data_IF_750187289209
#
_entry.id   IF_750187289209
#
_cell.length_a   1.000
_cell.length_b   1.000
_cell.length_c   1.000
_cell.angle_alpha   90.00
_cell.angle_beta   90.00
_cell.angle_gamma   90.00
#
_symmetry.space_group_name_H-M   'P 1'
#
loop_
_entity.id
_entity.type
_entity.pdbx_description
1 polymer ?
#
# COMPACT_ATOMS: atom_id res chain seq x y z
N UNK A 1 -35.72 31.42 -21.55
CA UNK A 1 -35.80 29.90 -21.35
C UNK A 1 -34.03 29.78 -20.55
N UNK A 2 -34.58 29.66 -19.65
CA UNK A 2 -32.51 29.08 -18.88
C UNK A 2 -32.62 27.89 -19.65
N UNK A 3 -31.38 27.51 -20.09
CA UNK A 3 -30.50 26.65 -19.98
C UNK A 3 -30.07 26.37 -18.51
N UNK A 4 -30.81 25.15 -18.17
CA UNK A 4 -30.43 24.74 -16.55
C UNK A 4 -29.00 23.96 -17.41
N UNK A 5 -27.98 24.18 -17.28
CA UNK A 5 -26.41 23.04 -17.62
C UNK A 5 -27.18 21.97 -16.08
N UNK A 6 -27.67 20.97 -16.35
CA UNK A 6 -27.37 19.83 -15.94
C UNK A 6 -25.68 19.50 -15.50
N UNK A 7 -25.07 20.07 -14.20
CA UNK A 7 -23.84 19.85 -13.37
C UNK A 7 -24.19 18.15 -13.11
N UNK A 8 -23.54 17.51 -14.07
CA UNK A 8 -23.05 15.96 -13.41
C UNK A 8 -22.37 15.97 -12.24
N UNK A 9 -22.86 16.53 -11.05
CA UNK A 9 -22.20 16.33 -9.81
C UNK A 9 -21.76 14.68 -9.37
N UNK A 10 -20.55 14.77 -9.02
CA UNK A 10 -20.45 13.25 -8.63
C UNK A 10 -20.94 12.76 -7.62
N UNK A 11 -21.10 11.47 -6.92
CA UNK A 11 -21.94 10.72 -5.92
C UNK A 11 -21.15 11.09 -4.58
N UNK A 12 -21.79 11.84 -3.47
CA UNK A 12 -21.72 11.12 -2.16
C UNK A 12 -22.61 10.88 -1.78
N UNK A 13 -21.92 9.35 -1.37
CA UNK A 13 -23.36 8.60 -0.48
C UNK A 13 -23.73 9.09 0.56
N UNK A 14 -24.65 8.25 0.60
CA UNK A 14 -25.92 8.82 1.69
C UNK A 14 -25.57 8.21 3.09
N UNK A 15 -24.69 6.84 2.77
CA UNK A 15 -24.50 5.91 3.90
C UNK A 15 -23.99 6.59 5.14
N UNK A 16 -24.73 6.21 6.24
CA UNK A 16 -24.16 7.20 7.72
C UNK A 16 -23.71 5.54 8.51
N UNK A 17 -22.30 5.64 9.10
CA UNK A 17 -22.45 4.96 10.15
C UNK A 17 -22.58 5.22 11.89
N UNK A 18 -22.42 4.46 12.87
CA UNK A 18 -22.35 5.38 13.80
C UNK A 18 -20.58 5.82 13.69
N UNK A 19 -20.55 6.76 14.83
CA UNK A 19 -19.64 7.90 14.87
C UNK A 19 -18.70 7.14 16.36
N UNK A 20 -19.48 6.08 16.72
CA UNK A 20 -17.91 5.84 17.78
C UNK A 20 -16.77 5.18 17.63
N UNK A 21 -16.00 5.95 18.02
CA UNK A 21 -14.21 5.39 17.43
C UNK A 21 -13.99 4.70 18.29
N UNK A 22 -13.64 3.24 17.67
CA UNK A 22 -12.99 2.00 18.29
C UNK A 22 -11.69 2.24 18.83
N UNK A 23 -11.65 1.97 19.95
CA UNK A 23 -10.32 1.62 20.64
C UNK A 23 -9.61 0.78 20.39
N UNK A 24 -8.03 0.71 20.31
CA UNK A 24 -7.20 -0.57 19.78
C UNK A 24 -7.11 -1.62 20.60
N UNK A 25 -6.89 -2.48 20.01
CA UNK A 25 -7.74 -4.13 20.32
C UNK A 25 -6.43 -4.46 21.49
N UNK A 26 -7.18 -4.86 22.77
CA UNK A 26 -6.62 -4.98 24.26
C UNK A 26 -4.81 -6.25 23.69
N UNK A 27 -4.01 -6.03 24.46
CA UNK A 27 -2.80 -7.14 24.39
C UNK A 27 -3.00 -8.49 24.38
N UNK A 28 -3.84 -8.49 25.20
CA UNK A 28 -4.43 -10.18 25.05
C UNK A 28 -5.24 -10.50 24.09
N UNK A 29 -5.30 -9.39 23.53
CA UNK A 29 -6.19 -10.14 22.10
C UNK A 29 -5.90 -11.05 20.92
N UNK A 30 -6.66 -12.38 20.75
CA UNK A 30 -6.12 -13.78 19.88
C UNK A 30 -5.35 -13.16 18.81
N UNK A 31 -5.52 -12.16 18.13
CA UNK A 31 -4.82 -12.02 16.53
C UNK A 31 -3.33 -11.11 17.68
N UNK A 32 -3.05 -11.30 18.56
CA UNK A 32 -1.86 -10.27 19.40
C UNK A 32 -1.26 -11.93 19.58
N UNK A 33 -1.48 -12.72 19.70
CA UNK A 33 -0.49 -13.68 20.17
C UNK A 33 0.21 -14.22 20.10
N UNK A 34 1.49 -14.36 20.96
CA UNK A 34 2.81 -15.01 20.43
C UNK A 34 2.65 -16.26 20.58
N UNK A 35 3.69 -16.42 18.74
CA UNK A 35 3.52 -17.77 18.66
C UNK A 35 4.24 -18.85 19.70
N UNK A 36 3.91 -19.98 20.26
CA UNK A 36 4.08 -20.90 21.25
C UNK A 36 5.56 -21.56 21.01
N UNK A 37 6.01 -21.38 22.17
CA UNK A 37 7.38 -21.91 21.74
C UNK A 37 8.80 -21.07 22.29
N UNK A 38 9.82 -21.35 22.14
CA UNK A 38 11.69 -20.69 23.10
C UNK A 38 11.53 -19.93 22.04
N UNK A 39 12.23 -18.64 22.17
CA UNK A 39 12.42 -17.59 20.79
C UNK A 39 11.83 -18.08 19.41
N UNK A 40 10.30 -18.68 19.39
CA UNK A 40 9.96 -18.53 17.99
C UNK A 40 9.78 -17.47 17.19
N UNK A 41 9.77 -17.54 15.85
CA UNK A 41 9.82 -16.47 15.10
C UNK A 41 8.62 -16.04 14.83
N UNK A 42 8.19 -14.68 15.12
CA UNK A 42 6.80 -13.77 14.90
C UNK A 42 7.33 -12.83 13.97
N UNK A 43 5.71 -12.02 13.88
CA UNK A 43 5.63 -10.88 13.11
C UNK A 43 6.34 -11.25 11.28
N UNK A 44 6.09 -12.46 11.35
CA UNK A 44 6.46 -13.29 10.10
C UNK A 44 5.97 -12.10 8.87
N UNK A 45 6.65 -11.55 7.80
CA UNK A 45 6.13 -10.87 6.66
C UNK A 45 7.17 -10.94 5.17
N UNK A 46 6.27 -11.21 4.55
CA UNK A 46 7.04 -11.01 2.74
C UNK A 46 6.91 -9.89 1.94
N UNK A 47 8.00 -9.37 1.01
CA UNK A 47 7.22 -8.16 0.41
C UNK A 47 8.47 -9.20 -1.20
N UNK A 48 7.98 -8.02 -1.92
CA UNK A 48 8.74 -8.64 -3.38
C UNK A 48 10.57 -8.21 -3.07
N UNK A 49 11.25 -8.87 -3.68
CA UNK A 49 12.47 -8.88 -3.44
C UNK A 49 13.70 -8.70 -4.67
N UNK A 50 12.77 -8.39 -5.99
CA UNK A 50 13.61 -8.10 -6.62
C UNK A 50 12.56 -6.88 -7.95
N UNK A 51 12.96 -6.75 -8.79
CA UNK A 51 12.13 -5.75 -9.94
C UNK A 51 10.91 -6.38 -10.66
N UNK A 52 11.64 -8.02 -10.97
CA UNK A 52 11.22 -8.55 -11.80
C UNK A 52 10.03 -9.64 -10.61
N UNK A 53 9.82 -9.77 -9.75
CA UNK A 53 9.10 -11.24 -9.46
C UNK A 53 9.79 -12.64 -8.87
N UNK A 54 11.13 -12.55 -9.03
CA UNK A 54 11.55 -13.65 -8.92
C UNK A 54 12.53 -13.64 -8.03
N UNK A 55 12.67 -12.28 -6.49
CA UNK A 55 13.12 -12.49 -5.53
C UNK A 55 11.78 -12.08 -4.62
N UNK A 56 12.11 -12.46 -3.85
CA UNK A 56 10.92 -12.12 -2.19
C UNK A 56 11.95 -11.94 -1.02
N UNK A 57 11.56 -10.71 -0.32
CA UNK A 57 12.02 -10.71 1.01
C UNK A 57 11.47 -11.54 2.06
N UNK A 58 12.05 -12.38 2.89
CA UNK A 58 11.93 -12.68 4.06
C UNK A 58 11.93 -12.19 5.64
N UNK A 59 11.41 -11.46 5.91
CA UNK A 59 11.06 -11.25 7.62
C UNK A 59 10.95 -11.82 8.40
N UNK A 60 11.29 -11.86 10.07
CA UNK A 60 10.67 -12.11 11.04
C UNK A 60 11.49 -11.44 12.11
N UNK A 61 10.26 -11.82 13.42
CA UNK A 61 11.65 -11.29 14.45
C UNK A 61 11.68 -12.24 15.54
N UNK A 62 12.53 -12.58 16.34
CA UNK A 62 12.81 -13.22 17.40
C UNK A 62 13.11 -12.54 18.66
N UNK A 63 12.16 -13.01 19.63
CA UNK A 63 12.19 -12.25 21.08
C UNK A 63 13.28 -12.15 22.48
N UNK A 64 14.18 -13.49 22.17
CA UNK A 64 14.39 -13.70 23.04
C UNK A 64 16.24 -13.70 22.99
N UNK A 65 16.73 -14.48 21.74
CA UNK A 65 17.92 -14.14 21.20
C UNK A 65 17.99 -14.33 19.55
N UNK A 66 19.33 -13.87 19.17
CA UNK A 66 19.33 -13.97 17.55
C UNK A 66 18.93 -15.03 16.75
N UNK A 67 18.90 -15.81 16.93
CA UNK A 67 18.43 -17.20 16.52
C UNK A 67 18.81 -17.38 15.19
N UNK A 68 18.63 -17.86 14.45
CA UNK A 68 19.37 -18.51 12.88
C UNK A 68 18.49 -17.83 12.03
N UNK A 69 19.31 -16.80 11.29
CA UNK A 69 19.08 -16.06 10.12
C UNK A 69 18.67 -16.51 8.80
N UNK A 70 18.57 -17.96 8.60
CA UNK A 70 18.87 -19.01 7.52
C UNK A 70 17.19 -19.10 7.08
N UNK A 71 16.93 -18.97 5.88
CA UNK A 71 15.03 -19.19 5.31
C UNK A 71 15.80 -20.67 4.79
N UNK A 72 14.42 -21.91 5.05
CA UNK A 72 14.90 -23.07 4.06
C UNK A 72 13.45 -22.86 2.93
N UNK A 73 13.95 -22.96 1.57
CA UNK A 73 12.59 -22.99 0.99
C UNK A 73 12.79 -24.15 -0.04
N UNK A 74 11.66 -24.55 -0.60
CA UNK A 74 11.47 -25.44 -2.18
C UNK A 74 9.78 -25.01 -2.83
N UNK A 75 10.55 -25.69 -4.09
CA UNK A 75 8.71 -25.38 -4.51
C UNK A 75 7.91 -26.20 -4.37
N UNK A 76 6.86 -25.95 -4.64
CA UNK A 76 5.97 -27.21 -4.20
C UNK A 76 5.95 -28.24 -5.28
N UNK A 77 5.76 -29.42 -4.91
CA UNK A 77 5.94 -30.55 -5.70
C UNK A 77 7.71 -31.31 -5.16
N UNK A 78 8.22 -30.72 -4.78
CA UNK A 78 9.71 -31.14 -4.27
C UNK A 78 9.48 -31.54 -2.90
N UNK A 79 10.33 -32.37 -2.91
CA UNK A 79 10.71 -32.91 -1.35
C UNK A 79 11.20 -31.88 -0.41
N UNK A 80 10.79 -31.74 0.66
CA UNK A 80 11.88 -30.92 1.35
C UNK A 80 13.07 -31.43 1.78
N UNK A 81 13.59 -32.91 1.10
CA UNK A 81 14.99 -32.87 1.25
C UNK A 81 15.92 -32.41 0.37
N UNK A 82 15.14 -31.56 -0.65
CA UNK A 82 15.53 -30.58 -1.89
C UNK A 82 15.59 -29.37 -1.72
N UNK A 83 15.46 -28.74 -0.41
CA UNK A 83 15.46 -27.59 0.46
C UNK A 83 16.65 -26.89 -0.07
N UNK A 84 16.39 -25.64 -0.74
CA UNK A 84 17.69 -24.37 -0.68
C UNK A 84 17.61 -23.76 0.39
N UNK A 85 18.78 -23.17 0.54
CA UNK A 85 19.13 -22.21 2.13
C UNK A 85 19.30 -20.94 1.35
N UNK A 86 18.62 -20.03 2.22
CA UNK A 86 19.28 -18.42 2.20
C UNK A 86 19.80 -17.82 3.36
N UNK A 87 20.56 -17.43 3.59
CA UNK A 87 20.94 -16.31 4.64
C UNK A 87 20.57 -15.17 4.82
N UNK A 88 19.93 -14.50 5.59
CA UNK A 88 19.86 -13.14 5.87
C UNK A 88 20.70 -12.59 6.52
N UNK A 89 20.29 -11.46 6.95
CA UNK A 89 21.26 -10.05 8.04
C UNK A 89 20.26 -10.37 9.18
N UNK A 90 20.84 -9.94 10.50
CA UNK A 90 19.71 -9.68 11.26
C UNK A 90 20.71 -8.52 11.80
N UNK A 91 19.45 -7.72 12.67
CA UNK A 91 19.43 -6.22 13.09
C UNK A 91 18.39 -6.04 14.28
N UNK A 92 18.90 -4.83 15.11
CA UNK A 92 18.11 -4.68 16.24
C UNK A 92 18.47 -2.79 16.63
N UNK A 93 16.74 -2.12 17.05
CA UNK A 93 16.43 -0.98 17.55
C UNK A 93 16.54 -0.55 18.47
N UNK A 94 16.71 0.51 19.06
CA UNK A 94 16.69 1.40 20.25
C UNK A 94 15.47 2.12 20.37
N UNK A 95 14.66 2.79 20.96
CA UNK A 95 14.03 3.63 20.46
C UNK A 95 13.29 4.27 21.88
N UNK A 96 13.38 5.26 22.14
CA UNK A 96 13.74 5.93 23.82
C UNK A 96 13.90 4.96 24.84
N UNK A 97 12.98 3.90 25.58
CA UNK A 97 12.74 3.00 26.60
C UNK A 97 13.11 1.52 26.48
N UNK A 98 12.41 1.58 24.09
CA UNK A 98 12.05 0.03 23.51
C UNK A 98 13.15 -0.22 23.23
N UNK A 99 13.38 -1.78 23.37
CA UNK A 99 14.55 -2.12 22.62
C UNK A 99 14.06 -3.57 21.96
N UNK A 100 13.90 -3.39 20.51
CA UNK A 100 13.61 -4.54 19.84
C UNK A 100 14.21 -5.64 20.00
N UNK A 101 13.04 -6.73 19.59
CA UNK A 101 13.47 -8.15 19.39
C UNK A 101 14.49 -8.16 18.03
N UNK A 102 14.80 -9.27 17.89
CA UNK A 102 16.15 -9.33 16.72
C UNK A 102 15.39 -9.52 15.65
N UNK A 103 15.80 -8.85 14.69
CA UNK A 103 15.05 -8.74 13.68
C UNK A 103 15.96 -9.31 12.09
N UNK A 104 15.29 -9.69 11.34
CA UNK A 104 15.87 -10.68 10.11
C UNK A 104 15.13 -10.26 9.02
N UNK A 105 16.09 -10.26 8.10
CA UNK A 105 15.54 -10.19 6.22
C UNK A 105 17.04 -10.91 6.00
N UNK A 106 15.55 -11.90 4.93
CA UNK A 106 16.45 -13.10 4.04
C UNK A 106 15.70 -12.29 2.59
N UNK A 107 16.74 -12.10 1.72
CA UNK A 107 16.52 -11.95 0.31
C UNK A 107 16.73 -13.58 -0.40
N UNK A 108 15.31 -13.92 -1.05
CA UNK A 108 15.65 -15.26 -1.52
C UNK A 108 15.49 -15.08 -3.38
N UNK A 109 16.24 -14.74 -4.06
CA UNK A 109 16.23 -14.45 -5.14
C UNK A 109 16.36 -16.05 -6.09
N UNK A 110 16.25 -15.53 -7.63
CA UNK A 110 15.77 -16.46 -8.57
C UNK A 110 15.03 -17.48 -8.28
N UNK A 111 13.89 -17.35 -8.07
CA UNK A 111 12.37 -18.41 -8.24
C UNK A 111 12.32 -18.49 -9.25
N UNK A 112 11.15 -19.63 -9.72
CA UNK A 112 10.50 -19.59 -10.56
C UNK A 112 9.03 -18.65 -10.68
N UNK A 113 8.78 -18.11 -12.17
CA UNK A 113 7.59 -17.66 -11.63
C UNK A 113 6.64 -18.60 -11.56
N UNK A 114 5.15 -18.02 -11.26
CA UNK A 114 4.32 -18.70 -10.96
C UNK A 114 4.20 -19.78 -10.84
N UNK A 115 4.79 -20.35 -9.29
CA UNK A 115 5.31 -21.10 -8.66
C UNK A 115 5.10 -20.88 -7.20
N UNK A 116 4.40 -22.29 -6.27
CA UNK A 116 4.45 -22.06 -5.28
C UNK A 116 5.42 -22.27 -4.34
N UNK A 117 5.87 -21.43 -3.26
CA UNK A 117 7.23 -22.04 -2.40
C UNK A 117 6.70 -22.23 -1.06
N UNK A 118 7.19 -23.52 -0.28
CA UNK A 118 7.13 -23.37 0.94
C UNK A 118 8.68 -22.58 2.02
N UNK A 119 8.44 -21.99 2.76
CA UNK A 119 9.84 -21.82 3.39
C UNK A 119 9.32 -21.90 4.93
N UNK A 120 10.71 -22.03 5.55
CA UNK A 120 10.86 -22.17 6.89
C UNK A 120 11.76 -21.31 7.60
N UNK A 121 11.36 -20.57 8.52
CA UNK A 121 12.28 -20.02 9.70
C UNK A 121 12.59 -20.46 10.93
N UNK A 122 13.55 -20.07 11.38
CA UNK A 122 13.94 -20.22 12.96
C UNK A 122 13.84 -21.97 12.56
N UNK A 123 15.07 -21.83 12.07
CA UNK A 123 16.27 -23.25 11.78
C UNK A 123 17.27 -23.12 12.81
N UNK A 124 17.26 -24.81 12.95
CA UNK A 124 18.67 -24.78 13.59
C UNK A 124 17.85 -25.18 15.78
N UNK A 125 16.29 -24.02 16.01
CA UNK A 125 15.86 -24.54 17.27
C UNK A 125 14.85 -24.32 17.01
N UNK A 126 13.87 -25.12 18.05
CA UNK A 126 12.46 -25.13 18.27
C UNK A 126 11.77 -24.44 18.59
N UNK A 127 10.89 -23.67 18.14
CA UNK A 127 10.10 -24.10 17.17
C UNK A 127 10.61 -23.53 15.62
N UNK A 128 10.82 -23.99 14.60
CA UNK A 128 10.30 -23.92 13.59
C UNK A 128 9.09 -23.49 12.90
N UNK A 129 9.10 -22.45 12.50
CA UNK A 129 7.79 -22.29 11.51
C UNK A 129 7.71 -22.54 10.11
N UNK A 130 6.77 -23.06 9.22
CA UNK A 130 6.25 -23.02 8.11
C UNK A 130 5.44 -21.82 7.37
N UNK A 131 5.53 -21.64 6.50
CA UNK A 131 4.54 -20.61 5.88
C UNK A 131 4.50 -21.45 4.06
N UNK A 132 4.09 -20.40 3.56
CA UNK A 132 4.26 -20.54 1.36
C UNK A 132 3.97 -19.25 1.23
N UNK A 133 4.21 -19.01 -0.20
CA UNK A 133 3.52 -17.79 -1.10
C UNK A 133 3.79 -18.34 -2.27
N UNK A 134 3.11 -17.53 -3.09
CA UNK A 134 3.14 -17.92 -4.97
C UNK A 134 3.92 -16.88 -5.58
N UNK A 135 5.14 -16.95 -5.69
CA UNK A 135 5.56 -16.26 -7.05
C UNK A 135 4.29 -15.61 -7.86
N UNK A 136 5.11 -14.68 -8.54
CA UNK A 136 3.55 -13.66 -9.91
C UNK A 136 4.07 -14.48 -10.76
N UNK A 137 3.18 -14.48 -12.34
CA UNK A 137 3.42 -14.81 -12.95
C UNK A 137 4.89 -14.11 -14.12
N UNK A 138 5.43 -14.17 -14.56
CA UNK A 138 6.50 -13.24 -15.28
C UNK A 138 5.65 -11.91 -15.79
N UNK A 139 6.50 -10.72 -15.96
CA UNK A 139 6.22 -9.51 -16.67
C UNK A 139 5.31 -9.65 -18.21
N UNK A 140 4.12 -9.22 -18.54
CA UNK A 140 3.77 -9.43 -19.86
C UNK A 140 2.46 -8.50 -19.81
N UNK A 141 1.92 -8.13 -20.95
CA UNK A 141 1.54 -6.90 -21.52
C UNK A 141 0.17 -7.40 -20.65
N UNK A 142 -0.63 -8.77 -21.28
CA UNK A 142 -1.88 -9.25 -20.94
C UNK A 142 -1.74 -10.51 -19.82
N UNK A 143 -1.29 -10.20 -18.82
CA UNK A 143 -0.95 -11.21 -17.60
C UNK A 143 -2.09 -10.69 -16.28
N UNK A 144 -2.76 -11.18 -16.18
CA UNK A 144 -3.95 -10.79 -15.50
C UNK A 144 -3.25 -10.82 -14.16
N UNK A 145 -3.69 -10.04 -13.05
CA UNK A 145 -3.26 -10.06 -11.53
C UNK A 145 -4.43 -8.93 -10.57
N UNK A 146 -4.43 -9.73 -9.67
CA UNK A 146 -5.33 -9.23 -8.70
C UNK A 146 -4.62 -8.55 -7.38
N UNK A 147 -4.37 -7.12 -7.30
CA UNK A 147 -4.13 -6.42 -6.41
C UNK A 147 -5.07 -6.14 -4.94
N UNK A 148 -5.09 -6.51 -3.97
CA UNK A 148 -5.93 -5.43 -3.06
C UNK A 148 -5.53 -4.47 -2.30
N UNK A 149 -6.04 -3.50 -1.71
CA UNK A 149 -5.31 -2.37 -1.65
C UNK A 149 -5.78 -1.40 -0.04
N UNK A 150 -4.76 -1.01 0.92
CA UNK A 150 -5.24 -0.95 2.40
C UNK A 150 -4.54 -0.17 2.45
N UNK A 151 -4.99 1.03 3.41
CA UNK A 151 -4.64 2.07 4.16
C UNK A 151 -4.28 2.50 5.05
N UNK A 152 -3.50 2.93 6.13
CA UNK A 152 -4.20 3.83 7.44
C UNK A 152 -4.66 2.87 8.44
N UNK A 153 -3.81 1.57 8.14
CA UNK A 153 -4.80 -0.07 8.93
C UNK A 153 -5.12 0.27 10.10
N UNK A 154 -3.61 0.91 11.30
CA UNK A 154 -4.16 0.40 12.49
C UNK A 154 -4.27 -1.10 13.11
N UNK A 155 -4.71 -1.41 14.21
CA UNK A 155 -5.07 -2.30 14.74
C UNK A 155 -6.02 -2.56 16.07
N UNK A 156 -7.28 -1.95 15.55
CA UNK A 156 -8.48 -1.46 16.23
C UNK A 156 -9.36 -2.58 15.68
N UNK A 157 -10.64 -3.35 16.45
CA UNK A 157 -11.52 -4.38 15.88
C UNK A 157 -11.76 -4.24 14.28
N UNK A 158 -12.15 -2.54 13.93
CA UNK A 158 -12.11 -2.26 12.52
C UNK A 158 -11.18 -2.43 11.70
N UNK A 159 -9.91 -2.18 12.20
CA UNK A 159 -8.32 -2.89 11.22
C UNK A 159 -8.47 -4.43 10.81
N UNK A 160 -9.33 -5.09 11.77
CA UNK A 160 -9.52 -6.95 12.08
C UNK A 160 -10.42 -6.75 11.15
N UNK A 161 -11.44 -6.31 10.82
CA UNK A 161 -12.61 -6.63 9.68
C UNK A 161 -12.27 -6.03 8.23
N UNK A 162 -11.51 -4.96 8.09
CA UNK A 162 -10.77 -4.96 6.52
C UNK A 162 -9.94 -5.66 6.74
N UNK A 163 -9.36 -6.64 7.81
CA UNK A 163 -8.51 -7.69 7.20
C UNK A 163 -8.84 -8.75 7.28
N UNK A 164 -10.05 -9.59 7.21
CA UNK A 164 -10.83 -10.56 7.69
C UNK A 164 -12.09 -10.33 6.08
N UNK A 165 -12.62 -9.12 5.71
CA UNK A 165 -13.51 -8.64 4.65
C UNK A 165 -12.05 -8.84 3.03
N UNK A 166 -11.11 -8.48 3.25
CA UNK A 166 -9.61 -8.89 2.08
C UNK A 166 -9.62 -10.44 1.95
N UNK A 167 -9.43 -11.05 3.11
CA UNK A 167 -8.82 -12.08 3.15
C UNK A 167 -10.14 -13.30 2.81
N UNK A 168 -11.00 -12.91 2.90
CA UNK A 168 -12.98 -13.72 2.61
C UNK A 168 -13.32 -13.03 0.94
N UNK A 169 -12.53 -11.69 0.50
CA UNK A 169 -13.14 -11.59 -0.82
C UNK A 169 -12.86 -12.60 -1.80
N UNK A 170 -13.70 -12.64 -2.65
CA UNK A 170 -13.96 -14.15 -3.89
C UNK A 170 -13.23 -13.44 -4.72
N UNK A 171 -12.81 -12.40 -5.25
CA UNK A 171 -11.38 -11.70 -6.42
C UNK A 171 -10.36 -11.80 -5.75
N UNK A 172 -9.51 -12.80 -4.03
CA UNK A 172 -8.60 -13.78 -3.91
C UNK A 172 -7.56 -12.60 -4.44
N UNK A 173 -7.30 -11.52 -3.96
CA UNK A 173 -5.79 -11.02 -4.14
C UNK A 173 -4.42 -11.73 -3.74
N UNK A 174 -3.57 -11.04 -4.58
CA UNK A 174 -1.88 -11.95 -4.49
C UNK A 174 -1.49 -11.15 -4.06
N UNK A 175 -1.46 -10.09 -3.87
CA UNK A 175 -0.33 -9.62 -3.26
C UNK A 175 -1.42 -8.11 -2.71
N UNK A 176 -0.95 -7.37 -1.81
CA UNK A 176 -1.22 -6.00 -1.20
C UNK A 176 -0.38 -4.70 -1.77
N UNK A 177 -0.98 -4.16 -1.90
CA UNK A 177 -0.67 -2.33 -2.29
C UNK A 177 -0.93 -1.42 -0.80
N UNK A 178 0.02 -1.34 -0.09
CA UNK A 178 -0.19 -0.82 0.97
C UNK A 178 0.16 0.77 1.11
N UNK A 179 -0.63 1.75 1.45
CA UNK A 179 -0.54 3.11 0.86
C UNK A 179 0.25 4.13 2.01
N UNK A 180 0.24 3.20 3.25
CA UNK A 180 1.93 3.69 4.44
C UNK A 180 0.64 3.89 5.67
N UNK A 181 0.94 4.66 6.96
CA UNK A 181 0.29 4.59 8.38
C UNK A 181 -0.29 3.08 8.71
N UNK A 182 0.46 2.46 9.30
CA UNK A 182 0.68 0.66 9.44
C UNK A 182 0.15 0.79 10.80
N UNK A 183 0.91 1.10 11.91
CA UNK A 183 0.45 0.32 13.60
C UNK A 183 0.23 1.53 13.92
N UNK A 184 0.58 2.66 13.44
CA UNK A 184 -0.20 3.79 14.65
C UNK A 184 0.75 3.44 15.93
N UNK A 185 1.64 3.29 16.03
CA UNK A 185 2.74 2.89 17.44
C UNK A 185 2.50 4.39 18.23
N UNK A 186 2.91 5.32 16.97
CA UNK A 186 3.61 7.20 17.68
C UNK A 186 1.78 7.30 18.22
N UNK A 187 0.99 6.89 18.09
CA UNK A 187 -0.16 7.72 19.04
C UNK A 187 -0.25 7.25 20.57
N UNK A 188 1.04 6.17 20.90
CA UNK A 188 0.90 5.71 22.34
C UNK A 188 1.74 6.53 23.23
N UNK A 189 1.66 6.50 24.47
CA UNK A 189 2.56 7.50 25.10
C UNK A 189 4.28 6.94 24.63
N UNK A 190 5.22 8.01 24.53
CA UNK A 190 6.57 7.73 23.73
C UNK A 190 6.82 6.70 22.67
N UNK A 191 5.63 6.85 21.76
CA UNK A 191 5.45 5.89 20.42
C UNK A 191 5.56 5.14 20.82
N UNK A 192 4.99 3.37 21.65
CA UNK A 192 5.23 2.68 22.46
C UNK A 192 5.21 1.27 21.45
N UNK A 193 6.35 1.11 20.59
CA UNK A 193 7.02 0.68 20.00
C UNK A 193 6.73 -1.09 20.31
N UNK A 194 5.99 -1.65 21.26
CA UNK A 194 5.34 -2.94 21.44
C UNK A 194 4.46 -2.48 20.65
N UNK A 195 3.97 -1.51 20.07
CA UNK A 195 2.33 -1.99 19.05
C UNK A 195 2.99 -1.92 17.53
N UNK A 196 4.24 -1.66 17.61
CA UNK A 196 4.49 -2.50 16.12
C UNK A 196 4.74 -3.96 16.07
N UNK A 197 5.50 -4.46 17.36
CA UNK A 197 5.28 -5.83 17.57
C UNK A 197 3.99 -6.41 17.59
N UNK A 198 2.94 -6.48 18.01
CA UNK A 198 1.62 -6.55 18.27
C UNK A 198 0.83 -6.13 16.68
N UNK A 199 1.19 -5.49 16.30
CA UNK A 199 0.75 -4.86 14.57
C UNK A 199 1.57 -6.34 13.56
N UNK A 200 2.54 -6.33 13.91
CA UNK A 200 3.20 -7.11 13.49
C UNK A 200 2.59 -8.52 13.36
N UNK A 201 2.13 -9.10 14.64
CA UNK A 201 1.68 -10.63 14.62
C UNK A 201 0.13 -10.47 14.59
N UNK A 202 -0.27 -9.31 14.57
CA UNK A 202 -1.96 -9.03 13.87
C UNK A 202 -1.96 -9.46 12.09
N UNK A 203 -0.69 -8.51 11.26
CA UNK A 203 -0.94 -8.71 9.83
C UNK A 203 -0.45 -10.47 9.49
N UNK A 204 1.01 -10.62 10.06
CA UNK A 204 1.47 -11.89 10.09
C UNK A 204 0.39 -12.75 8.90
N UNK A 205 -0.90 -13.05 9.36
CA UNK A 205 -1.57 -14.52 8.89
C UNK A 205 -2.53 -13.76 7.69
N UNK A 206 -1.80 -12.59 7.07
CA UNK A 206 -1.94 -12.31 6.05
C UNK A 206 -0.65 -12.06 4.89
N UNK A 207 0.27 -11.22 5.55
CA UNK A 207 1.26 -10.66 5.14
C UNK A 207 2.59 -12.20 4.77
N UNK A 208 2.08 -12.86 5.16
CA UNK A 208 3.46 -14.20 5.90
C UNK A 208 3.09 -15.09 4.46
N UNK A 209 2.24 -14.85 3.74
CA UNK A 209 1.72 -15.86 2.89
C UNK A 209 1.43 -15.04 1.55
N UNK A 210 1.17 -13.73 1.63
CA UNK A 210 1.27 -12.67 -0.10
C UNK A 210 1.86 -11.44 0.39
N UNK A 211 2.66 -11.40 -0.49
CA UNK A 211 3.31 -9.98 -0.24
C UNK A 211 3.03 -8.73 -0.27
N UNK A 212 3.24 -7.99 0.31
CA UNK A 212 2.78 -6.53 0.62
C UNK A 212 3.96 -5.21 0.01
N UNK A 213 3.38 -4.27 -0.96
CA UNK A 213 4.25 -3.75 -1.36
C UNK A 213 3.92 -1.94 -0.20
N UNK A 214 5.11 -1.82 0.53
CA UNK A 214 5.04 -1.30 1.23
C UNK A 214 5.10 0.25 1.06
N UNK A 215 4.46 1.76 1.20
CA UNK A 215 4.57 2.80 1.32
C UNK A 215 4.74 3.29 2.35
N UNK A 216 5.42 4.67 2.80
CA UNK A 216 5.56 5.00 4.23
C UNK A 216 4.33 6.47 4.63
N UNK A 217 3.74 6.18 5.74
CA UNK A 217 3.17 7.41 5.82
C UNK A 217 3.41 8.38 6.94
N UNK A 218 2.88 9.35 7.37
CA UNK A 218 3.43 10.10 8.45
C UNK A 218 3.42 9.14 9.96
N UNK A 219 2.58 8.22 10.23
CA UNK A 219 2.48 7.68 11.50
C UNK A 219 3.99 6.60 11.63
N UNK A 220 4.81 6.63 10.51
CA UNK A 220 5.76 5.95 10.43
C UNK A 220 6.70 6.87 10.62
N UNK A 221 6.82 8.32 10.51
CA UNK A 221 8.06 9.19 10.73
C UNK A 221 8.37 9.07 12.38
N UNK A 222 7.61 8.80 13.22
CA UNK A 222 8.12 8.54 14.81
C UNK A 222 9.16 9.85 14.91
N UNK A 223 8.61 10.59 14.70
CA UNK A 223 10.06 12.19 15.06
C UNK A 223 9.71 12.82 16.15
N UNK A 224 10.23 12.24 17.68
CA UNK A 224 10.33 12.65 19.09
C UNK A 224 11.48 13.34 19.41
N UNK A 225 12.05 14.46 18.85
CA UNK A 225 13.19 15.35 19.26
C UNK A 225 13.35 15.41 20.58
N UNK A 226 12.13 15.89 21.56
CA UNK A 226 12.58 16.15 22.84
C UNK A 226 12.53 15.11 23.56
N UNK A 227 12.76 13.64 23.11
CA UNK A 227 12.83 12.43 23.62
C UNK A 227 14.15 11.99 23.24
N UNK A 228 15.19 12.60 21.90
CA UNK A 228 16.24 12.20 21.11
C UNK A 228 16.17 11.02 19.96
N UNK A 229 14.69 11.20 19.41
CA UNK A 229 14.31 10.39 18.59
C UNK A 229 14.62 11.20 17.27
N UNK A 230 15.33 11.63 16.54
CA UNK A 230 15.86 12.84 15.40
C UNK A 230 16.30 11.79 13.83
N UNK A 231 15.58 10.78 13.95
CA UNK A 231 16.22 10.11 12.90
C UNK A 231 14.42 9.30 12.16
N UNK A 232 14.37 10.39 11.18
CA UNK A 232 12.68 9.67 10.79
C UNK A 232 12.54 8.23 10.26
N UNK A 233 11.65 7.77 10.27
CA UNK A 233 11.19 6.57 10.00
C UNK A 233 12.12 5.19 10.43
N UNK A 234 12.67 5.57 11.64
CA UNK A 234 13.31 4.60 12.49
C UNK A 234 12.80 3.00 12.49
N UNK A 235 11.40 2.83 13.52
CA UNK A 235 11.20 1.42 13.65
C UNK A 235 10.24 0.85 12.19
N UNK A 236 9.96 2.12 11.25
CA UNK A 236 9.38 1.43 10.02
C UNK A 236 10.74 0.60 8.96
N UNK A 237 11.97 1.77 9.13
CA UNK A 237 12.88 1.16 8.38
C UNK A 237 13.84 -0.62 8.82
N UNK A 238 14.04 -0.25 9.93
CA UNK A 238 14.23 -1.64 10.46
C UNK A 238 13.15 -2.76 10.41
N UNK A 239 11.94 -2.29 9.95
CA UNK A 239 11.29 -3.71 10.40
C UNK A 239 10.56 -4.21 8.69
N UNK A 240 10.31 -3.11 7.55
CA UNK A 240 9.89 -3.58 6.39
C UNK A 240 10.57 -2.73 5.27
N UNK A 241 11.60 -4.03 5.32
CA UNK A 241 12.61 -3.48 4.34
C UNK A 241 11.54 -3.74 2.63
N UNK A 242 12.18 -3.13 1.61
CA UNK A 242 11.82 -3.20 0.71
C UNK A 242 12.97 -3.48 -0.65
N UNK A 243 12.63 -3.70 -2.26
CA UNK A 243 13.99 -3.76 -2.73
C UNK A 243 14.09 -2.84 -3.73
N UNK A 244 14.52 -1.57 -2.79
CA UNK A 244 14.93 -0.11 -3.61
C UNK A 244 15.54 -0.11 -4.49
N UNK A 245 17.12 -1.22 -3.79
CA UNK A 245 18.25 -0.86 -4.96
C UNK A 245 18.05 -1.71 -6.09
N UNK A 246 16.99 -2.42 -6.07
CA UNK A 246 16.62 -2.91 -7.33
C UNK A 246 16.26 -2.05 -8.64
N UNK A 247 15.57 -0.79 -8.23
CA UNK A 247 15.15 0.06 -8.92
C UNK A 247 15.67 1.00 -8.63
N UNK A 248 17.36 0.91 -8.41
CA UNK A 248 18.65 2.07 -8.89
C UNK A 248 18.02 3.18 -7.70
N UNK A 249 17.16 3.27 -7.06
CA UNK A 249 16.94 4.34 -5.82
C UNK A 249 17.99 4.06 -4.50
N UNK A 250 18.21 5.15 -4.15
CA UNK A 250 19.00 5.04 -3.23
C UNK A 250 18.34 5.47 -1.42
N UNK A 251 17.27 5.18 -1.48
CA UNK A 251 16.45 5.26 -0.61
C UNK A 251 14.99 4.27 -0.62
N UNK A 252 14.93 3.06 0.74
CA UNK A 252 13.95 2.43 0.56
C UNK A 252 12.54 3.21 0.76
N UNK A 253 12.60 4.71 1.03
CA UNK A 253 11.24 4.96 1.58
C UNK A 253 10.29 5.49 -0.72
N UNK A 254 11.22 4.97 -1.69
CA UNK A 254 10.59 5.38 -2.96
C UNK A 254 11.13 4.42 -3.81
N UNK A 255 10.32 3.60 -4.49
CA UNK A 255 11.34 2.61 -5.51
C UNK A 255 10.23 2.20 -6.19
N UNK A 256 10.08 1.10 -6.80
CA UNK A 256 9.46 0.99 -8.04
C UNK A 256 9.77 -1.28 -8.04
N UNK A 257 8.92 -1.56 -8.76
CA UNK A 257 8.79 -2.87 -8.74
C UNK A 257 7.81 -3.31 -10.12
N UNK A 258 8.26 -4.35 -11.06
CA UNK A 258 7.14 -4.63 -11.64
C UNK A 258 6.89 -6.20 -11.12
N UNK A 259 5.11 -6.59 -11.32
CA UNK A 259 4.62 -7.42 -10.93
C UNK A 259 3.55 -7.68 -12.29
N UNK A 260 3.30 -9.04 -12.45
CA UNK A 260 2.06 -9.30 -13.74
C UNK A 260 2.80 -8.11 -15.00
N UNK A 261 1.11 -7.76 -15.22
CA UNK A 261 1.50 -6.56 -16.42
C UNK A 261 1.62 -5.03 -15.60
N UNK A 262 1.70 -5.15 -13.89
CA UNK A 262 2.12 -3.84 -13.50
C UNK A 262 3.25 -3.16 -13.71
N UNK A 263 3.79 -1.97 -13.41
CA UNK A 263 4.62 -1.32 -13.58
C UNK A 263 4.58 0.41 -12.17
N UNK A 264 4.68 -0.95 -10.79
CA UNK A 264 3.94 0.05 -9.68
C UNK A 264 5.45 0.93 -9.17
N UNK A 265 4.77 1.93 -8.96
CA UNK A 265 6.04 3.11 -8.53
C UNK A 265 5.59 3.28 -6.67
N UNK A 266 6.15 3.48 -5.73
CA UNK A 266 5.91 3.87 -4.71
C UNK A 266 7.15 5.39 -4.39
N UNK A 267 6.11 6.14 -3.97
CA UNK A 267 6.73 7.70 -3.40
C UNK A 267 7.02 7.97 -2.09
N UNK A 268 7.75 8.30 -1.39
CA UNK A 268 7.47 8.85 -0.07
C UNK A 268 7.15 10.49 -0.31
N UNK A 269 6.00 10.91 0.68
CA UNK A 269 5.26 12.27 0.87
C UNK A 269 5.57 13.08 1.83
N UNK A 270 6.98 12.17 2.69
CA UNK A 270 7.25 12.96 3.68
C UNK A 270 8.93 12.56 3.70
N UNK A 271 9.44 12.19 2.47
CA UNK A 271 11.09 12.51 2.10
C UNK A 271 11.03 13.90 0.77
N UNK A 272 12.04 14.31 0.88
CA UNK A 272 12.32 15.47 0.05
C UNK A 272 12.23 15.30 -1.76
N UNK A 273 11.54 15.67 -2.19
CA UNK A 273 11.00 15.83 -3.28
C UNK A 273 10.99 16.47 -4.45
N UNK A 274 11.81 18.05 -3.86
CA UNK A 274 11.89 19.20 -4.64
C UNK A 274 12.95 18.77 -5.44
N UNK A 275 12.74 20.14 -6.99
CA UNK A 275 13.87 19.80 -7.91
C UNK A 275 15.21 19.39 -7.79
N UNK A 276 15.66 18.48 -8.50
CA UNK A 276 17.17 17.88 -8.00
C UNK A 276 17.39 17.59 -6.87
N UNK A 277 16.26 17.08 -5.72
CA UNK A 277 16.41 16.14 -5.03
C UNK A 277 16.84 14.73 -5.09
N UNK A 278 17.08 13.50 -4.43
CA UNK A 278 17.17 12.32 -4.98
C UNK A 278 16.26 12.03 -5.36
N UNK A 279 14.62 11.85 -4.74
CA UNK A 279 13.75 11.04 -4.83
C UNK A 279 12.99 11.75 -6.46
N UNK A 280 12.98 13.12 -6.72
CA UNK A 280 13.12 13.69 -7.77
C UNK A 280 13.60 13.33 -8.94
N UNK A 281 15.22 13.17 -8.59
CA UNK A 281 16.02 12.66 -9.63
C UNK A 281 15.53 11.22 -9.93
N UNK A 282 15.25 10.49 -9.21
CA UNK A 282 15.13 8.87 -9.30
C UNK A 282 13.86 8.75 -10.38
N UNK A 283 12.32 9.51 -9.83
CA UNK A 283 11.33 9.65 -10.68
C UNK A 283 11.40 10.10 -12.01
N UNK A 284 12.35 11.02 -11.98
CA UNK A 284 12.31 11.22 -13.37
C UNK A 284 13.40 10.60 -14.13
N UNK A 285 14.26 9.61 -13.98
CA UNK A 285 14.73 8.54 -14.84
C UNK A 285 14.25 7.45 -14.58
N UNK A 286 13.23 7.18 -13.17
CA UNK A 286 12.27 5.91 -13.24
C UNK A 286 11.44 5.47 -14.55
N UNK A 287 10.62 6.86 -14.57
CA UNK A 287 9.70 6.91 -15.56
C UNK A 287 10.26 6.74 -17.13
N UNK A 288 11.05 6.94 -17.40
CA UNK A 288 11.62 6.37 -18.89
C UNK A 288 12.07 5.17 -18.72
N UNK A 289 12.08 4.15 -17.66
CA UNK A 289 12.30 3.18 -17.59
C UNK A 289 10.97 1.96 -17.89
N UNK A 290 9.74 3.01 -17.77
CA UNK A 290 8.65 2.33 -17.87
C UNK A 290 8.42 1.77 -19.36
N UNK A 291 7.95 0.88 -19.64
CA UNK A 291 7.82 -0.14 -20.97
C UNK A 291 6.12 -0.41 -21.34
N UNK A 292 5.70 0.10 -21.45
CA UNK A 292 4.12 -0.09 -21.88
C UNK A 292 4.10 -1.23 -22.11
N UNK A 293 4.26 -1.78 -23.36
CA UNK A 293 4.70 -3.08 -24.30
C UNK A 293 4.51 -3.99 -23.41
N UNK A 294 5.17 -4.18 -22.34
CA UNK A 294 5.83 -4.95 -21.21
C UNK A 294 4.63 -4.86 -19.62
N UNK A 295 4.67 -3.88 -18.98
CA UNK A 295 4.11 -3.51 -18.06
C UNK A 295 2.82 -2.66 -18.46
N UNK A 296 1.68 -2.83 -18.85
CA UNK A 296 0.60 -1.53 -19.62
C UNK A 296 0.06 -0.89 -18.22
N UNK A 297 -0.05 -1.43 -17.68
CA UNK A 297 -0.28 -0.70 -16.19
C UNK A 297 0.25 -0.23 -15.57
N UNK A 298 0.51 1.33 -15.70
CA UNK A 298 1.40 2.20 -14.74
C UNK A 298 0.57 2.97 -13.10
N UNK A 299 0.86 2.34 -11.93
CA UNK A 299 0.46 2.42 -10.94
C UNK A 299 1.12 3.26 -9.92
N UNK A 300 1.18 4.75 -9.40
CA UNK A 300 1.34 4.65 -8.35
C UNK A 300 0.72 4.99 -7.21
N UNK A 301 1.84 4.57 -6.02
CA UNK A 301 1.83 4.96 -4.69
C UNK A 301 2.23 5.97 -4.02
N UNK A 302 1.52 6.66 -3.46
CA UNK A 302 2.23 8.03 -2.12
C UNK A 302 1.31 7.91 -0.84
N UNK A 303 1.40 8.19 -0.18
CA UNK A 303 0.18 8.32 1.13
C UNK A 303 -0.41 9.06 1.13
N UNK A 304 0.19 10.68 0.88
CA UNK A 304 -1.06 12.32 0.63
C UNK A 304 -1.21 12.43 -0.62
N UNK A 305 -2.63 12.21 -0.56
CA UNK A 305 -3.13 12.42 -1.89
C UNK A 305 -3.40 14.27 -2.51
N UNK A 306 -3.15 14.00 -3.82
CA UNK A 306 -2.72 14.87 -4.42
C UNK A 306 -4.68 15.80 -3.88
N UNK A 307 -5.59 14.49 -4.86
CA UNK A 307 -6.73 15.04 -5.05
C UNK A 307 -7.62 14.87 -3.57
N UNK A 308 -8.37 15.54 -2.63
CA UNK A 308 -9.41 14.85 -1.70
C UNK A 308 -10.34 16.00 -1.43
N UNK A 309 -11.23 15.94 -1.32
CA UNK A 309 -12.36 16.50 -0.92
C UNK A 309 -13.33 16.43 0.61
N UNK A 310 -12.31 15.81 1.17
CA UNK A 310 -12.11 16.19 2.56
C UNK A 310 -11.67 17.11 3.06
N UNK A 311 -12.37 17.74 4.46
CA UNK A 311 -12.28 19.01 5.08
C UNK A 311 -10.54 18.07 6.15
N UNK A 312 -10.71 16.92 6.52
CA UNK A 312 -9.21 16.99 6.98
C UNK A 312 -8.30 16.80 6.27
N UNK A 313 -7.09 17.18 6.40
CA UNK A 313 -5.92 17.15 5.31
C UNK A 313 -6.29 17.98 3.82
N UNK A 314 -7.21 18.90 3.85
CA UNK A 314 -7.15 19.37 2.99
C UNK A 314 -6.28 20.07 2.29
N UNK A 315 -5.55 20.02 0.51
CA UNK A 315 -4.97 20.80 0.41
C UNK A 315 -3.07 20.20 1.03
N UNK A 316 -3.39 19.28 1.44
CA UNK A 316 -1.77 19.04 2.32
C UNK A 316 -0.84 18.44 0.99
N UNK A 317 -1.78 17.74 -0.21
CA UNK A 317 -0.92 17.12 -1.14
C UNK A 317 -0.43 18.43 -2.08
N UNK A 318 -0.72 19.41 -2.24
CA UNK A 318 -0.62 20.21 -3.02
C UNK A 318 1.03 20.78 -3.52
N UNK A 319 1.77 20.80 -2.32
CA UNK A 319 3.28 20.91 -2.35
C UNK A 319 3.73 19.87 -3.63
N UNK A 320 3.41 18.69 -3.09
CA UNK A 320 3.88 17.42 -3.90
C UNK A 320 3.06 17.27 -5.47
N UNK A 321 1.97 17.88 -5.73
CA UNK A 321 1.33 17.69 -7.20
C UNK A 321 1.69 18.72 -7.75
N UNK A 322 2.20 19.79 -7.41
CA UNK A 322 2.60 21.31 -7.97
C UNK A 322 3.82 20.26 -8.78
N UNK A 323 4.31 19.48 -7.98
CA UNK A 323 6.06 18.88 -9.00
C UNK A 323 6.13 17.51 -9.07
N UNK A 324 4.84 16.83 -9.02
CA UNK A 324 4.99 15.60 -9.93
C UNK A 324 3.80 15.36 -10.86
N UNK A 325 2.47 16.20 -10.39
CA UNK A 325 1.02 15.93 -11.32
C UNK A 325 2.07 15.97 -12.71
N UNK A 326 2.44 16.97 -13.17
CA UNK A 326 2.95 17.33 -14.78
C UNK A 326 3.61 16.03 -15.40
N UNK A 327 4.45 15.17 -14.50
CA UNK A 327 5.18 14.03 -14.73
C UNK A 327 4.10 12.68 -14.72
N UNK A 328 2.99 12.52 -14.01
CA UNK A 328 2.33 11.39 -14.03
C UNK A 328 1.23 11.73 -15.06
N UNK A 329 0.97 12.91 -15.31
CA UNK A 329 -0.07 13.01 -16.73
C UNK A 329 0.67 12.68 -17.80
N UNK A 330 1.94 13.64 -17.78
CA UNK A 330 3.06 13.13 -19.39
C UNK A 330 3.50 11.69 -19.56
N UNK A 331 3.52 10.92 -18.55
CA UNK A 331 3.70 9.74 -18.66
C UNK A 331 2.43 8.63 -18.58
N UNK A 332 1.43 8.76 -18.81
CA UNK A 332 -0.14 8.45 -18.93
C UNK A 332 -0.31 7.64 -17.66
N UNK A 333 -0.05 7.95 -15.91
CA UNK A 333 -0.08 6.82 -15.01
C UNK A 333 -1.78 6.85 -14.98
N UNK A 334 -2.44 5.39 -14.84
CA UNK A 334 -3.50 5.03 -15.09
C UNK A 334 -4.29 5.35 -13.75
N UNK A 335 -3.38 4.81 -12.73
CA UNK A 335 -3.90 4.80 -11.03
C UNK A 335 -3.06 5.42 -10.11
N UNK A 336 -3.53 6.95 -9.23
CA UNK A 336 -2.63 6.93 -8.12
C UNK A 336 -3.34 6.71 -7.25
N UNK A 337 -2.57 5.94 -5.76
CA UNK A 337 -3.73 5.75 -4.84
C UNK A 337 -2.57 6.02 -3.76
N UNK A 338 -3.67 6.62 -3.01
CA UNK A 338 -3.26 7.42 -1.88
C UNK A 338 -3.97 7.07 -0.49
N UNK A 339 -3.63 7.19 0.97
CA UNK A 339 -4.04 6.81 2.04
C UNK A 339 -4.42 8.19 2.90
N UNK A 340 -4.08 8.38 4.23
CA UNK A 340 -4.07 9.59 4.75
C UNK A 340 -5.37 10.13 5.65
N UNK A 341 -6.17 10.64 4.61
CA UNK A 341 -7.69 10.75 4.78
C UNK A 341 -8.61 9.41 4.70
N UNK A 342 -9.05 9.33 6.10
CA UNK A 342 -9.15 8.27 6.96
C UNK A 342 -10.63 8.03 6.23
N UNK A 343 -11.01 7.74 5.34
CA UNK A 343 -12.37 7.80 4.06
C UNK A 343 -11.59 6.82 2.56
N UNK A 344 -13.23 6.67 1.84
CA UNK A 344 -12.72 6.30 0.45
C UNK A 344 -12.92 7.44 -0.10
N UNK A 345 -12.37 7.92 -1.70
CA UNK A 345 -12.56 8.85 -2.50
C UNK A 345 -12.11 8.31 -4.12
N UNK A 346 -12.91 8.61 -5.09
CA UNK A 346 -12.15 8.49 -6.02
C UNK A 346 -12.20 9.53 -7.12
N UNK A 347 -12.03 10.06 -7.81
CA UNK A 347 -11.47 11.31 -8.64
C UNK A 347 -12.03 11.10 -10.14
N UNK A 348 -12.90 12.12 -11.20
CA UNK A 348 -12.34 11.81 -12.28
C UNK A 348 -10.87 12.14 -12.89
N UNK A 349 -10.73 11.67 -14.02
CA UNK A 349 -9.33 11.90 -14.86
C UNK A 349 -9.26 13.68 -15.02
N UNK A 350 -8.31 13.69 -13.68
CA UNK A 350 -8.60 15.39 -13.98
C UNK A 350 -6.85 16.08 -14.05
N UNK A 351 -6.81 16.88 -14.53
CA UNK A 351 -5.43 17.49 -13.95
C UNK A 351 -5.56 18.90 -14.12
N UNK A 352 -4.35 19.39 -12.80
CA UNK A 352 -4.44 21.01 -12.58
C UNK A 352 -2.73 21.71 -12.69
N UNK A 353 -2.16 21.26 -14.27
CA UNK A 353 -0.87 21.65 -14.44
C UNK A 353 -0.77 22.88 -15.06
N UNK A 354 -2.03 23.75 -15.73
CA UNK A 354 -2.24 24.85 -16.69
C UNK A 354 -1.06 26.15 -15.68
N UNK A 355 -1.63 26.03 -14.66
CA UNK A 355 -1.05 27.48 -13.59
C UNK A 355 0.17 27.82 -14.14
N UNK A 356 0.39 28.98 -14.53
CA UNK A 356 2.15 29.68 -14.74
C UNK A 356 2.02 30.88 -13.78
N UNK A 357 1.41 31.59 -12.40
CA UNK A 357 0.89 32.63 -11.53
C UNK A 357 -0.01 33.75 -12.41
N UNK A 358 0.19 33.83 -13.52
CA UNK A 358 0.12 34.97 -14.31
C UNK A 358 -1.42 34.51 -14.95
N UNK A 359 -1.73 33.08 -15.68
CA UNK A 359 -2.85 32.75 -16.56
C UNK A 359 -4.01 32.67 -15.47
N UNK A 360 -4.45 32.59 -14.37
CA UNK A 360 -4.96 31.83 -13.22
C UNK A 360 -5.67 30.91 -13.73
N UNK A 361 -5.03 30.14 -14.84
CA UNK A 361 -5.64 28.67 -14.95
C UNK A 361 -4.93 27.31 -13.73
N UNK A 362 -6.30 28.00 -12.49
CA UNK A 362 -5.65 27.00 -11.46
C UNK A 362 -6.98 25.98 -10.96
N UNK A 363 -7.70 26.06 -11.92
CA UNK A 363 -9.19 24.83 -11.80
C UNK A 363 -8.66 23.75 -12.14
N UNK A 364 -8.91 22.26 -11.67
CA UNK A 364 -8.62 21.70 -12.70
C UNK A 364 -9.71 21.03 -13.35
N UNK A 365 -9.23 20.60 -14.95
CA UNK A 365 -10.20 20.31 -16.20
C UNK A 365 -9.87 18.92 -16.57
N UNK A 366 -10.83 18.68 -17.05
CA UNK A 366 -11.37 17.18 -17.63
C UNK A 366 -9.75 16.84 -18.64
N UNK A 367 -8.87 15.50 -17.67
CA UNK A 367 -8.05 15.22 -19.11
C UNK A 367 -7.72 13.83 -19.03
N UNK A 368 -8.13 13.58 -20.50
CA UNK A 368 -7.73 11.59 -20.51
C UNK A 368 -6.47 11.09 -20.50
N UNK A 369 -5.72 11.88 -20.34
CA UNK A 369 -4.47 11.30 -20.10
C UNK A 369 -3.79 11.59 -18.52
N UNK A 370 -4.16 12.27 -17.79
CA UNK A 370 -4.13 12.02 -16.15
C UNK A 370 -4.57 10.53 -15.68
N UNK A 371 -4.06 10.30 -14.31
CA UNK A 371 -4.56 9.06 -13.81
C UNK A 371 -5.99 9.40 -12.79
N UNK A 372 -6.43 8.00 -12.62
CA UNK A 372 -7.79 8.47 -11.70
C UNK A 372 -7.32 8.26 -10.57
N UNK A 373 -7.29 9.26 -9.42
CA UNK A 373 -6.38 9.01 -8.35
C UNK A 373 -7.83 8.59 -7.34
N UNK A 374 -7.30 7.63 -6.28
CA UNK A 374 -8.05 7.07 -5.13
C UNK A 374 -7.66 7.36 -3.95
N UNK A 375 -8.14 7.97 -2.82
CA UNK A 375 -8.35 7.66 -1.51
C UNK A 375 -8.40 6.32 -1.06
N UNK A 376 -7.91 5.73 -0.24
CA UNK A 376 -8.29 4.37 0.56
C UNK A 376 -7.38 4.45 1.82
N UNK A 377 -7.83 5.39 2.49
CA UNK A 377 -7.07 5.36 3.77
C UNK A 377 -8.10 5.08 5.19
N UNK A 378 -9.09 4.11 4.66
CA UNK A 378 -9.97 3.74 5.28
C UNK A 378 -9.83 2.38 6.09
N UNK A 379 -8.24 1.85 6.17
CA UNK A 379 -8.04 0.81 6.76
C UNK A 379 -9.00 0.43 7.86
N UNK A 380 -9.05 1.70 8.87
CA UNK A 380 -9.85 1.33 10.57
C UNK A 380 -9.02 1.53 11.18
N UNK A 381 -7.92 2.78 11.02
CA UNK A 381 -7.10 2.91 11.91
C UNK A 381 -7.68 3.50 13.46
N UNK A 382 -7.14 4.27 14.77
CA UNK A 382 -7.50 4.17 16.02
C UNK A 382 -8.30 5.82 15.80
N UNK A 383 -7.97 6.68 14.89
CA UNK A 383 -7.82 8.02 14.57
C UNK A 383 -9.75 8.02 14.27
N UNK A 384 -9.95 7.12 13.83
CA UNK A 384 -11.64 6.82 13.04
C UNK A 384 -11.53 7.38 11.74
N UNK A 385 -12.99 7.72 11.29
CA UNK A 385 -13.44 7.80 10.12
C UNK A 385 -13.14 9.77 9.55
N UNK A 386 -12.92 10.42 8.85
CA UNK A 386 -13.16 11.46 8.26
C UNK A 386 -14.75 11.96 7.65
N UNK A 387 -15.68 12.58 8.82
CA UNK A 387 -16.59 12.59 7.93
C UNK A 387 -16.71 14.14 7.06
N UNK A 388 -16.13 15.11 7.94
CA UNK A 388 -16.25 16.74 7.29
C UNK A 388 -15.92 16.56 5.78
N UNK A 389 -16.73 17.32 4.91
CA UNK A 389 -16.94 17.00 3.18
C UNK A 389 -16.24 18.83 2.89
N UNK A 390 -16.05 19.38 2.37
CA UNK A 390 -16.18 19.85 1.19
C UNK A 390 -17.54 20.27 0.09
N UNK A 391 -17.95 21.25 0.31
CA UNK A 391 -19.27 21.23 -0.13
C UNK A 391 -19.36 22.53 -0.50
N UNK A 392 -20.22 22.45 -2.04
CA UNK A 392 -20.81 21.32 -2.89
C UNK A 392 -19.64 20.24 -3.31
N UNK A 393 -20.48 18.87 -3.73
CA UNK A 393 -19.18 18.16 -4.06
C UNK A 393 -18.07 18.84 -5.25
N UNK A 394 -16.87 18.58 -5.42
CA UNK A 394 -15.87 19.41 -6.32
C UNK A 394 -16.44 18.23 -7.73
N UNK A 395 -16.18 19.42 -9.20
CA UNK A 395 -16.68 18.42 -10.04
C UNK A 395 -15.45 17.16 -10.28
N UNK A 396 -13.93 17.64 -9.46
CA UNK A 396 -13.31 16.53 -10.29
C UNK A 396 -13.50 15.52 -8.93
N UNK A 397 -14.31 15.34 -8.20
CA UNK A 397 -14.33 14.16 -7.12
C UNK A 397 -16.07 13.25 -7.88
N UNK A 398 -15.34 12.09 -8.09
CA UNK A 398 -16.20 10.92 -8.98
C UNK A 398 -17.67 10.81 -7.92
N UNK A 399 -16.55 9.89 -6.55
CA UNK A 399 -17.37 9.05 -5.46
C UNK A 399 -16.75 9.57 -4.60
N UNK A 400 -17.49 9.77 -3.45
CA UNK A 400 -16.59 10.10 -1.89
C UNK A 400 -17.64 9.45 -0.68
N UNK A 401 -17.00 8.59 0.21
CA UNK A 401 -17.76 7.79 1.22
C UNK A 401 -16.86 7.68 2.41
N UNK A 402 -17.42 8.27 3.41
CA UNK A 402 -16.39 7.68 4.93
C UNK A 402 -17.31 6.92 5.29
N UNK A 403 -16.90 5.84 4.79
CA UNK A 403 -17.19 4.05 5.42
C UNK A 403 -15.47 3.52 5.62
N UNK A 404 -14.91 2.64 6.91
CA UNK A 404 -14.07 1.69 6.68
C UNK A 404 -14.07 0.19 5.45
N UNK A 405 -13.03 0.32 5.14
CA UNK A 405 -12.80 -1.10 4.07
C UNK A 405 -11.63 -1.04 3.42
N UNK A 406 -11.72 -1.72 2.19
CA UNK A 406 -10.30 -2.14 1.45
C UNK A 406 -11.03 -2.28 -0.29
N UNK A 407 -9.62 -1.88 -1.05
CA UNK A 407 -10.22 -1.75 -2.61
C UNK A 407 -9.50 -2.83 -3.55
N UNK A 408 -10.21 -3.41 -4.32
CA UNK A 408 -9.57 -4.37 -5.16
C UNK A 408 -9.50 -3.91 -6.48
N UNK A 409 -8.44 -3.86 -7.04
CA UNK A 409 -7.17 -3.70 -8.68
C UNK A 409 -7.48 -5.18 -9.31
N UNK A 410 -8.41 -5.44 -9.90
CA UNK A 410 -8.64 -6.57 -10.36
C UNK A 410 -8.21 -6.40 -12.08
N UNK A 411 -7.12 -6.45 -12.55
CA UNK A 411 -6.27 -6.48 -13.88
C UNK A 411 -6.42 -7.66 -14.52
N UNK A 412 -7.52 -7.51 -16.31
CA UNK A 412 -7.90 -8.56 -17.10
C UNK A 412 -6.81 -8.74 -17.67
N UNK A 413 -6.39 -7.54 -18.08
CA UNK A 413 -5.26 -7.78 -19.62
C UNK A 413 -4.73 -6.54 -19.43
N UNK A 414 -3.51 -5.81 -20.71
CA UNK A 414 -3.32 -5.06 -21.30
C UNK A 414 -4.09 -3.75 -21.34
N UNK A 415 -5.71 -4.12 -21.71
CA UNK A 415 -6.99 -2.61 -21.80
C UNK A 415 -7.23 -2.37 -20.46
N UNK A 416 -7.90 -3.68 -19.68
CA UNK A 416 -9.17 -3.54 -18.46
C UNK A 416 -8.46 -3.98 -18.09
N UNK A 417 -8.76 -3.09 -16.49
CA UNK A 417 -9.01 -3.48 -15.16
C UNK A 417 -10.20 -3.03 -14.66
N UNK A 418 -10.59 -4.36 -13.05
CA UNK A 418 -11.55 -3.40 -12.86
C UNK A 418 -11.26 -2.92 -11.15
N UNK A 419 -11.78 -2.02 -10.80
CA UNK A 419 -11.33 -1.36 -9.61
C UNK A 419 -12.98 -1.76 -8.99
N UNK A 420 -13.06 -2.37 -7.66
CA UNK A 420 -13.94 -2.37 -6.48
C UNK A 420 -13.60 -1.88 -5.05
N UNK A 421 -14.72 -1.26 -4.32
CA UNK A 421 -13.98 -0.57 -3.25
C UNK A 421 -15.24 -1.90 -2.38
N UNK A 422 -14.58 -1.46 -1.36
CA UNK A 422 -15.94 -3.10 -0.50
C UNK A 422 -15.62 -2.41 0.76
N UNK A 423 -16.91 -2.14 1.58
CA UNK A 423 -16.95 -1.35 2.86
C UNK A 423 -17.27 -2.86 3.87
N UNK A 424 -16.73 -2.76 4.69
CA UNK A 424 -16.46 -3.42 6.21
C UNK A 424 -18.22 -3.77 6.93
N UNK A 425 -19.23 -3.09 6.22
CA UNK A 425 -20.58 -3.24 7.09
C UNK A 425 -21.35 -4.54 5.82
N UNK A 426 -20.68 -4.44 4.65
CA UNK A 426 -21.59 -5.05 3.46
C UNK A 426 -20.58 -6.48 3.33
N UNK A 427 -21.33 -6.93 2.83
CA UNK A 427 -21.07 -8.82 2.74
C UNK A 427 -19.36 -8.32 1.96
N UNK A 428 -18.58 -9.76 2.34
CA UNK A 428 -17.32 -9.69 1.33
C UNK A 428 -17.05 -9.76 0.10
N UNK A 429 -18.16 -10.11 -0.94
CA UNK A 429 -18.36 -9.56 -2.46
C UNK A 429 -18.87 -8.59 -2.94
N UNK A 430 -19.30 -7.59 -1.74
CA UNK A 430 -20.31 -6.68 -2.14
C UNK A 430 -19.53 -5.05 -2.70
N UNK A 431 -19.83 -4.63 -3.93
CA UNK A 431 -18.75 -3.79 -4.15
C UNK A 431 -19.60 -2.12 -4.53
N UNK A 432 -19.09 -1.44 -3.25
CA UNK A 432 -19.96 -0.75 -2.85
C UNK A 432 -19.89 0.90 -3.87
N UNK A 433 -18.64 0.76 -4.27
CA UNK A 433 -18.44 1.68 -5.53
C UNK A 433 -17.34 0.47 -6.39
N UNK A 434 -17.47 0.86 -8.01
CA UNK A 434 -16.96 0.09 -8.55
C UNK A 434 -16.68 0.50 -10.00
N UNK A 435 -15.04 0.86 -10.65
CA UNK A 435 -15.26 1.04 -12.10
C UNK A 435 -14.34 0.23 -12.45
N UNK A 436 -14.36 0.41 -14.30
CA UNK A 436 -13.84 -0.48 -15.40
C UNK A 436 -13.05 0.58 -15.31
N UNK A 437 -11.44 0.23 -15.29
CA UNK A 437 -10.21 1.30 -16.19
C UNK A 437 -10.16 1.08 -17.26
N UNK A 438 -9.66 1.78 -18.12
CA UNK A 438 -9.56 1.71 -19.18
C UNK A 438 -7.93 1.86 -19.75
N UNK A 439 -7.27 1.66 -20.13
CA UNK A 439 -5.76 1.60 -19.77
C UNK A 439 -5.19 2.74 -20.52
N UNK A 440 -4.40 3.80 -19.99
CA UNK A 440 -3.78 5.13 -20.92
C UNK A 440 -3.19 4.96 -22.16
N UNK A 441 -2.39 3.45 -22.32
CA UNK A 441 -1.64 3.43 -23.17
C UNK A 441 -2.08 2.53 -24.40
N UNK A 442 -2.89 1.89 -23.68
CA UNK A 442 -3.71 1.02 -25.00
C UNK A 442 -5.04 0.74 -25.16
N UNK A 443 -6.04 1.61 -24.81
CA UNK A 443 -7.40 1.80 -24.83
C UNK A 443 -7.56 3.04 -24.30
N UNK A 444 -7.02 4.58 -24.75
CA UNK A 444 -7.16 6.22 -24.07
C UNK A 444 -8.58 6.10 -24.60
N UNK A 445 -9.48 5.40 -24.57
CA UNK A 445 -11.35 5.91 -24.81
C UNK A 445 -11.37 6.57 -23.48
N UNK A 446 -12.45 7.34 -23.42
CA UNK A 446 -13.56 7.63 -21.92
C UNK A 446 -13.77 6.55 -21.47
N UNK A 447 -14.12 6.20 -20.42
CA UNK A 447 -14.43 5.50 -19.96
C UNK A 447 -15.63 5.27 -20.03
N UNK A 448 -17.10 4.48 -20.45
CA UNK A 448 -17.95 4.64 -20.50
C UNK A 448 -18.71 4.12 -19.29
N UNK A 449 -19.79 5.21 -18.49
CA UNK A 449 -20.21 4.76 -17.27
C UNK A 449 -21.19 4.20 -17.09
N UNK A 450 -21.04 2.99 -16.24
CA UNK A 450 -22.10 1.89 -15.85
C UNK A 450 -22.87 3.03 -14.93
N UNK A 451 -24.18 3.53 -15.34
CA UNK A 451 -25.00 4.03 -14.44
C UNK A 451 -25.07 1.95 -13.38
N UNK A 452 -24.50 2.51 -12.05
CA UNK A 452 -24.62 1.50 -10.89
C UNK A 452 -26.79 1.44 -10.51
N UNK A 453 -27.30 0.08 -10.58
CA UNK A 453 -28.57 0.11 -10.60
C UNK A 453 -28.93 -0.03 -8.88
#
# INVERSE_FOLDING_TARGET
MSLAEITNGGITSSFLRSSELANDMPLDSDVFSVPPGYNAPQQVHITQGDMEGKGVIVSWTTPHEPGSNTVLYWADGKSKRKSRRAEGTVLRYKYINYTSGYIHHCIIAGLEFDTKYYYEVGIGRIPTRRFWFITPPKPGPDVPYTFGLIGDLGQTPDSNTTVDHYMSNPRNPKAMLFVGDLSYADAYPLGDNTRWDTWGRFTERLVAYQPAIWSAGNHDIDFLPQYGETVPFQPYLHRYPVPYQAAGSTSPLWYSVKRASAYIIVLSSYSAYGKYTPQYKWLENELTKVNRTETPWLLVIMHVAFYSSYAHHYMEGESMRVVFEPFLVQNKVDVVLAGHVHAYERSERISNIAYNVTNSLCSPVDDHSAPVYITIGDGGNLEGLVWDLIEPQPGYSAFREASFGHGILDIKNRTHAFFGWHRNQDGYAVEADSLWLLNRFWNPLPESRAASA
#
